data_IF_064694988536
#
_entry.id   IF_064694988536
#
_cell.length_a   1.000
_cell.length_b   1.000
_cell.length_c   1.000
_cell.angle_alpha   90.00
_cell.angle_beta   90.00
_cell.angle_gamma   90.00
#
_symmetry.space_group_name_H-M   'P 1'
#
loop_
_entity.id
_entity.type
_entity.pdbx_description
1 polymer ?
#
# COMPACT_ATOMS: atom_id res chain seq x y z
N UNK A 1 -26.17 -0.72 47.98
CA UNK A 1 -24.81 -0.48 47.11
C UNK A 1 -24.84 -0.01 45.96
N UNK A 2 -26.43 0.77 45.80
CA UNK A 2 -26.46 1.45 44.58
C UNK A 2 -26.46 2.66 44.23
N UNK A 3 -26.37 3.31 45.53
CA UNK A 3 -26.69 5.05 45.66
C UNK A 3 -25.32 6.01 45.32
N UNK A 4 -24.03 5.04 45.61
CA UNK A 4 -22.49 5.63 45.64
C UNK A 4 -22.19 5.93 43.74
N UNK A 5 -22.61 5.24 42.82
CA UNK A 5 -23.01 5.24 41.45
C UNK A 5 -23.12 6.37 40.61
N UNK A 6 -24.36 7.12 41.11
CA UNK A 6 -25.45 8.18 40.26
C UNK A 6 -24.08 9.28 40.67
N UNK A 7 -23.65 9.13 41.23
CA UNK A 7 -22.87 11.07 41.97
C UNK A 7 -21.20 11.10 41.14
N UNK A 8 -20.69 10.01 40.90
CA UNK A 8 -19.63 9.87 40.29
C UNK A 8 -19.90 9.69 38.85
N UNK A 9 -19.54 10.48 37.38
CA UNK A 9 -19.22 9.67 36.72
C UNK A 9 -18.44 8.05 36.03
N UNK A 10 -18.70 7.77 34.87
CA UNK A 10 -18.21 6.29 34.98
C UNK A 10 -16.46 6.33 35.62
N UNK A 11 -16.04 5.31 35.87
CA UNK A 11 -15.05 5.23 36.25
C UNK A 11 -13.64 5.35 35.03
N UNK A 12 -12.52 5.66 35.69
CA UNK A 12 -11.48 5.50 34.25
C UNK A 12 -11.61 4.32 33.22
N UNK A 13 -11.06 3.49 34.14
CA UNK A 13 -11.12 1.88 33.43
C UNK A 13 -12.83 1.63 32.29
N UNK A 14 -13.80 2.23 33.55
CA UNK A 14 -14.83 1.93 32.10
C UNK A 14 -14.91 2.93 31.07
N UNK A 15 -14.71 3.87 30.91
CA UNK A 15 -14.81 5.03 30.03
C UNK A 15 -13.30 4.48 29.32
N UNK A 16 -12.03 4.04 29.40
CA UNK A 16 -11.17 3.65 28.79
C UNK A 16 -10.84 2.60 28.32
N UNK A 17 -11.62 1.44 29.11
CA UNK A 17 -12.27 0.18 28.10
C UNK A 17 -13.31 0.70 26.91
N UNK A 18 -14.13 1.77 27.07
CA UNK A 18 -14.81 2.05 25.77
C UNK A 18 -14.07 2.51 25.15
N UNK A 19 -13.65 3.23 25.51
CA UNK A 19 -12.40 4.72 24.63
C UNK A 19 -12.03 3.02 23.74
N UNK A 20 -10.75 2.06 24.08
CA UNK A 20 -10.74 1.34 23.64
C UNK A 20 -11.48 0.64 22.63
N UNK A 21 -12.36 0.04 22.97
CA UNK A 21 -13.64 -0.55 21.75
C UNK A 21 -13.94 0.13 20.84
N UNK A 22 -14.09 1.76 21.20
CA UNK A 22 -14.76 2.45 20.16
C UNK A 22 -13.24 2.97 19.28
N UNK A 23 -12.19 2.74 19.64
CA UNK A 23 -11.26 3.13 18.61
C UNK A 23 -10.41 1.94 18.34
N UNK A 24 -11.13 0.56 18.41
CA UNK A 24 -10.61 -0.37 17.94
C UNK A 24 -9.08 -0.32 18.90
N UNK A 25 -8.53 0.47 19.59
CA UNK A 25 -7.37 0.08 20.59
C UNK A 25 -7.65 -1.30 21.13
N UNK A 26 -6.50 -1.18 22.61
CA UNK A 26 -6.25 -2.45 23.29
C UNK A 26 -6.21 -1.61 24.35
N UNK A 27 -6.89 -1.90 25.33
CA UNK A 27 -7.12 -1.58 26.84
C UNK A 27 -5.79 -2.73 27.83
N UNK A 28 -5.02 -2.39 28.72
CA UNK A 28 -4.16 -2.79 29.17
C UNK A 28 -4.86 -2.40 30.56
N UNK A 29 -5.38 -3.08 31.11
CA UNK A 29 -5.90 -3.21 32.91
C UNK A 29 -4.14 -3.24 33.00
N UNK A 30 -4.23 -1.99 34.02
CA UNK A 30 -3.57 -1.56 34.41
C UNK A 30 -3.43 -2.98 35.78
N UNK A 31 -2.28 -3.78 36.46
CA UNK A 31 -2.37 -4.52 37.21
C UNK A 31 -1.70 -3.52 38.69
N UNK A 32 -1.02 -4.40 40.09
CA UNK A 32 -0.29 -4.04 40.54
C UNK A 32 0.44 -3.47 40.87
N UNK A 33 0.97 -3.22 39.36
CA UNK A 33 2.66 -2.26 39.38
C UNK A 33 2.58 -1.58 37.82
N UNK A 34 1.07 -1.32 37.07
CA UNK A 34 1.28 -0.70 36.10
C UNK A 34 -0.06 -0.09 35.96
N UNK A 35 0.24 1.09 35.30
CA UNK A 35 -1.38 2.30 35.42
C UNK A 35 -1.65 1.80 33.72
N UNK A 36 -3.41 1.94 33.86
CA UNK A 36 -4.13 1.41 33.29
C UNK A 36 -3.52 2.34 31.31
N UNK A 37 -3.64 1.50 30.45
CA UNK A 37 -3.41 2.10 29.46
C UNK A 37 -4.05 1.83 28.43
N UNK A 38 -4.25 2.70 27.08
CA UNK A 38 -5.03 2.25 26.07
C UNK A 38 -4.14 2.64 24.97
N UNK A 39 -4.06 1.78 24.25
CA UNK A 39 -3.33 1.69 23.20
C UNK A 39 -3.52 1.60 21.80
N UNK A 40 -3.71 2.13 21.05
CA UNK A 40 -4.31 2.15 19.46
C UNK A 40 -3.37 2.09 18.57
N UNK A 41 -3.02 1.52 17.77
CA UNK A 41 -2.38 1.81 16.29
C UNK A 41 -3.16 2.74 15.13
N UNK A 42 -2.29 3.55 15.10
CA UNK A 42 -2.61 4.40 13.58
C UNK A 42 -1.35 4.15 12.99
N UNK A 43 -1.73 3.95 11.51
CA UNK A 43 -0.54 3.60 10.79
C UNK A 43 0.70 2.67 10.98
N UNK A 44 1.61 3.12 10.81
CA UNK A 44 3.49 2.31 11.62
C UNK A 44 3.16 2.75 13.23
N UNK A 45 2.24 3.90 13.57
CA UNK A 45 2.86 4.60 15.07
C UNK A 45 1.50 3.48 16.21
N UNK A 46 2.11 3.18 17.75
CA UNK A 46 1.46 3.11 18.54
C UNK A 46 1.31 4.06 19.48
N UNK A 47 -0.11 4.79 19.29
CA UNK A 47 -0.75 5.90 20.22
C UNK A 47 -0.91 5.10 21.57
N UNK A 48 -0.14 5.58 22.98
CA UNK A 48 -0.24 5.18 24.24
C UNK A 48 -1.19 6.26 24.51
N UNK A 49 -2.34 6.02 25.48
CA UNK A 49 -2.76 7.32 26.26
C UNK A 49 -2.80 5.72 27.79
N UNK A 50 -1.67 6.85 28.98
CA UNK A 50 -1.51 6.46 29.86
C UNK A 50 -1.78 7.42 30.82
N UNK A 51 -2.33 7.45 32.50
CA UNK A 51 -1.49 8.27 33.17
C UNK A 51 -0.68 8.19 34.25
N UNK A 52 0.23 9.13 34.44
CA UNK A 52 1.27 9.23 36.02
C UNK A 52 1.03 9.89 36.72
N UNK A 53 1.56 9.92 38.13
CA UNK A 53 0.92 10.56 39.23
C UNK A 53 2.68 11.47 39.50
N UNK A 54 2.65 12.51 39.59
CA UNK A 54 4.06 12.93 40.05
C UNK A 54 3.85 13.38 41.39
N UNK A 55 4.46 12.72 42.73
CA UNK A 55 4.02 13.44 44.12
C UNK A 55 5.30 15.01 44.30
N UNK A 56 5.00 15.45 44.57
CA UNK A 56 5.95 17.16 45.26
C UNK A 56 5.66 17.26 46.61
N UNK A 57 6.15 16.67 47.50
CA UNK A 57 5.96 16.89 49.09
C UNK A 57 4.61 16.43 49.52
N UNK A 58 3.84 16.67 49.68
CA UNK A 58 2.22 15.92 50.48
C UNK A 58 1.11 15.95 49.39
N UNK A 59 2.17 16.55 48.00
CA UNK A 59 0.23 17.06 47.16
C UNK A 59 0.91 15.97 46.05
N UNK A 60 -0.31 15.43 45.41
CA UNK A 60 -0.01 14.65 44.08
C UNK A 60 -0.76 15.01 43.15
N UNK A 61 0.13 14.96 41.97
CA UNK A 61 -1.02 15.53 40.86
C UNK A 61 -0.66 14.70 39.81
N UNK A 62 -2.05 13.67 39.95
CA UNK A 62 -2.03 12.94 38.34
C UNK A 62 -2.65 13.37 36.50
N UNK A 63 -1.67 12.83 35.85
CA UNK A 63 -1.17 13.63 34.84
C UNK A 63 -2.13 12.44 33.31
N UNK A 64 -3.20 13.36 32.62
CA UNK A 64 -3.12 11.93 31.44
C UNK A 64 -2.42 12.71 30.49
N UNK A 65 -1.41 11.09 29.69
CA UNK A 65 -0.66 11.67 28.58
C UNK A 65 -1.13 10.35 27.38
N UNK A 66 -1.16 11.44 26.29
CA UNK A 66 -0.99 10.10 24.92
C UNK A 66 1.06 10.76 24.49
N UNK A 67 1.37 9.36 23.91
CA UNK A 67 2.23 9.35 23.29
C UNK A 67 3.00 8.48 22.18
N UNK A 68 3.58 8.85 21.23
CA UNK A 68 3.75 7.71 19.96
C UNK A 68 5.20 8.65 20.00
N UNK A 69 5.72 6.88 20.14
CA UNK A 69 7.46 7.21 18.96
C UNK A 69 7.52 7.35 17.66
N UNK A 70 7.97 7.94 17.05
CA UNK A 70 8.06 7.89 15.53
C UNK A 70 9.62 8.47 15.38
N UNK A 71 10.04 8.49 13.63
CA UNK A 71 11.37 8.63 13.02
C UNK A 71 11.24 10.57 12.87
N UNK A 72 12.64 10.54 13.37
CA UNK A 72 12.42 12.31 13.09
C UNK A 72 14.05 12.58 12.82
N UNK A 73 14.70 12.31 12.24
CA UNK A 73 15.49 12.21 11.67
C UNK A 73 16.45 13.75 11.37
N UNK A 74 15.39 15.13 10.80
CA UNK A 74 15.73 16.31 10.77
C UNK A 74 15.49 17.19 12.04
N UNK A 75 15.53 15.86 13.56
CA UNK A 75 15.39 16.59 14.83
C UNK A 75 14.24 18.29 14.94
N UNK A 76 13.18 18.20 13.79
CA UNK A 76 12.36 18.77 13.77
C UNK A 76 11.55 18.50 15.27
N UNK A 77 11.33 20.01 16.04
CA UNK A 77 10.92 19.90 17.17
C UNK A 77 9.85 21.04 17.64
N UNK A 78 8.85 21.15 18.35
CA UNK A 78 7.41 22.02 18.12
C UNK A 78 6.80 21.75 19.66
N UNK A 79 6.42 22.79 20.69
CA UNK A 79 5.80 22.59 21.46
C UNK A 79 4.15 23.61 21.21
N UNK A 80 3.04 23.31 21.72
CA UNK A 80 2.01 24.25 21.21
C UNK A 80 1.33 23.98 22.55
N UNK A 81 1.20 25.40 23.18
CA UNK A 81 -0.07 25.21 24.40
C UNK A 81 -1.03 26.46 24.25
N UNK A 82 -1.70 26.47 24.81
CA UNK A 82 -2.61 27.92 25.02
C UNK A 82 -2.17 28.58 25.75
N UNK A 83 -2.39 29.62 25.22
CA UNK A 83 -2.08 31.31 25.97
C UNK A 83 -2.14 31.19 27.21
N UNK A 84 -3.44 31.29 27.80
CA UNK A 84 -4.40 31.39 28.99
C UNK A 84 -3.80 30.44 29.73
N UNK A 85 -2.55 29.27 29.67
CA UNK A 85 -2.15 28.32 30.63
C UNK A 85 -1.14 28.93 31.45
N UNK A 86 -0.52 30.30 31.25
CA UNK A 86 0.42 30.84 31.43
C UNK A 86 0.23 32.14 32.58
N UNK A 87 0.73 32.08 34.06
CA UNK A 87 0.40 33.39 34.99
C UNK A 87 1.82 33.53 35.51
N UNK A 88 3.02 33.25 34.87
CA UNK A 88 3.83 33.42 34.61
C UNK A 88 5.06 32.12 35.30
N UNK A 89 5.95 31.94 34.34
CA UNK A 89 7.15 31.39 34.38
C UNK A 89 8.08 30.55 33.30
N UNK A 90 8.62 31.54 32.49
CA UNK A 90 9.85 30.66 31.50
C UNK A 90 9.31 30.62 30.15
N UNK A 91 9.97 32.16 29.77
CA UNK A 91 10.86 31.73 28.15
C UNK A 91 12.03 29.92 28.55
N UNK A 92 11.10 29.16 27.86
CA UNK A 92 12.09 28.00 28.06
C UNK A 92 13.29 28.21 26.90
N UNK A 93 14.47 27.94 27.49
CA UNK A 93 16.04 28.31 26.19
C UNK A 93 15.32 28.06 24.99
N UNK A 94 15.78 28.11 24.16
CA UNK A 94 16.48 28.18 22.92
C UNK A 94 14.85 28.23 21.61
N UNK A 95 13.60 28.23 22.13
CA UNK A 95 12.56 27.74 21.39
C UNK A 95 11.89 29.77 21.04
N UNK A 96 11.64 29.70 19.95
CA UNK A 96 11.66 31.30 19.60
C UNK A 96 9.95 31.32 19.10
N UNK A 97 9.27 32.08 19.17
CA UNK A 97 7.48 32.22 19.53
C UNK A 97 6.81 32.25 18.35
N UNK A 98 6.55 31.69 17.32
CA UNK A 98 6.74 31.04 16.06
C UNK A 98 4.86 31.61 15.54
N UNK A 99 4.58 32.70 14.88
CA UNK A 99 3.47 33.24 14.23
C UNK A 99 3.12 32.62 12.86
N UNK A 100 2.02 31.77 13.31
CA UNK A 100 1.62 30.47 11.60
C UNK A 100 0.79 31.16 10.83
N UNK A 101 0.27 32.39 11.13
CA UNK A 101 -0.46 33.51 10.15
C UNK A 101 -2.00 33.59 9.96
N UNK A 102 -2.63 32.71 11.42
CA UNK A 102 -3.79 32.58 11.85
C UNK A 102 -4.31 33.50 12.86
N UNK A 103 -5.01 34.62 13.04
CA UNK A 103 -4.79 35.72 14.24
C UNK A 103 -5.34 34.97 15.47
N UNK A 104 -7.34 34.42 15.16
CA UNK A 104 -7.47 33.81 15.97
C UNK A 104 -6.45 32.41 16.96
N UNK A 105 -5.91 31.89 16.02
CA UNK A 105 -5.32 30.80 16.19
C UNK A 105 -3.63 31.44 17.33
N UNK A 106 -2.79 32.34 16.37
CA UNK A 106 -2.06 32.61 16.96
C UNK A 106 -2.18 33.58 18.52
N UNK A 107 -3.69 34.23 18.32
CA UNK A 107 -4.02 34.35 19.88
C UNK A 107 -4.09 33.67 20.75
N UNK A 108 -4.67 32.91 20.67
CA UNK A 108 -5.30 31.56 21.41
C UNK A 108 -4.10 30.63 22.06
N UNK A 109 -3.16 30.50 21.09
CA UNK A 109 -1.96 29.97 21.41
C UNK A 109 -0.72 30.10 21.31
N UNK A 110 0.36 29.55 22.17
CA UNK A 110 1.75 30.23 21.72
C UNK A 110 2.46 28.55 20.97
N UNK A 111 3.65 28.97 20.17
CA UNK A 111 3.74 28.08 19.80
C UNK A 111 5.19 27.81 19.26
N UNK A 112 6.02 27.28 19.99
CA UNK A 112 7.86 26.93 20.37
C UNK A 112 8.07 26.14 19.14
N UNK A 113 9.20 26.11 18.46
CA UNK A 113 9.68 25.38 18.04
C UNK A 113 11.21 25.49 17.30
N UNK A 114 12.16 24.86 16.68
CA UNK A 114 12.89 24.55 16.26
C UNK A 114 13.53 26.09 15.07
N UNK A 115 12.37 25.87 13.79
CA UNK A 115 12.47 26.67 13.13
C UNK A 115 11.32 26.99 12.49
N UNK A 116 10.44 28.35 12.06
CA UNK A 116 9.37 28.95 12.10
C UNK A 116 9.17 28.43 10.20
N UNK A 117 9.64 27.87 9.21
CA UNK A 117 8.74 27.09 7.89
C UNK A 117 7.81 25.54 8.47
N UNK A 118 8.95 24.49 9.08
CA UNK A 118 7.90 23.43 9.47
C UNK A 118 7.01 23.52 10.09
N UNK A 119 6.83 24.45 11.26
CA UNK A 119 5.96 24.77 12.26
C UNK A 119 5.04 25.65 11.62
N UNK A 120 4.95 26.28 10.43
CA UNK A 120 4.17 27.08 9.81
C UNK A 120 3.81 25.69 8.70
N UNK A 121 3.90 25.37 8.55
CA UNK A 121 3.88 23.86 7.31
C UNK A 121 2.76 23.13 8.58
N UNK A 122 3.08 22.70 9.58
CA UNK A 122 2.14 21.97 10.34
C UNK A 122 1.10 22.43 10.98
N UNK A 123 1.19 23.55 11.11
CA UNK A 123 -0.03 24.54 11.71
C UNK A 123 -0.76 24.90 10.51
N UNK A 124 -0.54 25.13 9.23
CA UNK A 124 -0.82 25.50 8.23
C UNK A 124 -1.95 25.01 7.57
N UNK A 125 -2.20 23.21 7.99
CA UNK A 125 -3.35 22.43 8.13
C UNK A 125 -4.71 23.36 9.24
N UNK A 126 -5.66 22.93 8.40
CA UNK A 126 -6.72 23.65 9.10
C UNK A 126 -7.63 22.43 9.87
N UNK A 127 -7.26 21.49 9.77
CA UNK A 127 -7.83 19.95 10.26
C UNK A 127 -6.95 20.14 11.60
N UNK A 128 -6.22 20.07 11.62
CA UNK A 128 -5.06 19.98 12.96
C UNK A 128 -5.49 21.16 13.90
N UNK A 129 -5.63 22.77 13.34
CA UNK A 129 -6.01 23.63 14.04
C UNK A 129 -7.02 23.82 14.38
N UNK A 130 -8.33 22.94 13.66
CA UNK A 130 -9.37 22.71 14.09
C UNK A 130 -9.67 21.83 15.66
N UNK A 131 -8.73 20.72 15.04
CA UNK A 131 -9.06 19.85 16.19
C UNK A 131 -8.02 20.08 17.73
N UNK A 132 -6.98 20.77 17.32
CA UNK A 132 -6.21 21.84 18.58
C UNK A 132 -7.11 23.11 19.36
N UNK A 133 -7.93 23.50 18.57
CA UNK A 133 -9.14 24.64 18.96
C UNK A 133 -10.52 24.21 19.77
N UNK A 134 -10.40 22.55 19.68
CA UNK A 134 -11.80 21.85 20.43
C UNK A 134 -10.98 21.23 21.44
N UNK A 135 -9.77 21.20 22.11
CA UNK A 135 -9.05 20.95 23.27
C UNK A 135 -9.26 22.21 24.22
N UNK A 136 -9.49 21.84 25.78
CA UNK A 136 -9.93 22.98 26.68
C UNK A 136 -8.86 22.90 27.33
N UNK A 137 -7.70 21.95 27.05
CA UNK A 137 -6.38 21.90 27.64
C UNK A 137 -5.65 21.44 26.54
N UNK A 138 -4.86 21.63 26.06
CA UNK A 138 -3.19 20.99 25.30
C UNK A 138 -1.96 21.78 25.85
N UNK A 139 -1.49 20.81 25.54
CA UNK A 139 0.62 20.46 25.81
C UNK A 139 0.87 19.28 25.12
N UNK A 140 1.11 19.85 23.62
CA UNK A 140 1.51 19.23 22.33
C UNK A 140 2.75 19.06 22.19
N UNK A 141 3.71 18.23 22.26
CA UNK A 141 5.46 18.48 21.77
C UNK A 141 6.24 16.98 21.20
N UNK A 142 7.28 17.42 20.94
CA UNK A 142 8.40 16.71 20.26
C UNK A 142 8.87 16.58 21.16
N UNK A 143 9.14 15.62 21.64
CA UNK A 143 10.85 15.04 23.06
C UNK A 143 11.94 14.13 22.85
N UNK A 144 12.64 14.37 22.51
CA UNK A 144 13.71 13.60 22.16
C UNK A 144 13.91 12.68 23.49
N UNK A 145 13.72 12.71 24.81
CA UNK A 145 14.04 12.10 25.82
C UNK A 145 12.31 11.75 26.15
N UNK A 146 12.60 10.88 26.91
CA UNK A 146 11.42 9.86 27.90
C UNK A 146 11.82 10.73 29.32
N UNK A 147 12.59 11.37 29.40
CA UNK A 147 12.97 12.41 31.31
C UNK A 147 13.90 12.18 31.71
N UNK A 148 14.47 12.43 32.89
CA UNK A 148 15.52 12.78 33.30
C UNK A 148 15.61 11.69 33.91
N UNK A 149 15.41 10.15 33.91
CA UNK A 149 15.63 9.38 34.63
C UNK A 149 15.61 7.50 33.43
N UNK A 150 14.91 7.72 32.03
CA UNK A 150 15.41 6.92 31.44
C UNK A 150 16.28 6.80 30.09
N UNK A 151 16.06 5.79 29.72
CA UNK A 151 17.02 5.73 27.90
C UNK A 151 16.94 6.75 26.82
N UNK A 152 17.58 7.23 26.67
CA UNK A 152 17.94 8.74 25.29
C UNK A 152 17.33 7.10 24.19
N UNK A 153 16.11 7.84 23.29
CA UNK A 153 15.50 7.10 22.13
C UNK A 153 16.66 6.60 21.52
N UNK A 154 15.96 5.73 20.74
CA UNK A 154 17.14 5.20 19.34
C UNK A 154 17.99 6.68 18.53
N UNK A 155 19.09 6.59 18.27
CA UNK A 155 19.47 7.74 17.27
C UNK A 155 17.80 8.51 16.08
N UNK A 156 17.72 9.39 15.67
CA UNK A 156 16.80 9.94 15.20
C UNK A 156 15.12 8.91 15.25
N UNK A 157 15.09 8.73 16.40
CA UNK A 157 13.71 8.51 16.68
C UNK A 157 13.55 10.06 18.37
N UNK A 158 12.31 10.36 18.10
CA UNK A 158 11.54 11.53 18.85
C UNK A 158 10.51 10.60 18.95
N UNK A 159 9.38 11.19 20.37
CA UNK A 159 8.04 10.64 20.68
C UNK A 159 7.34 12.74 21.05
N UNK A 160 6.47 11.82 19.59
CA UNK A 160 5.05 13.09 19.58
C UNK A 160 4.24 13.05 21.27
N UNK A 161 4.25 13.89 21.85
CA UNK A 161 3.92 13.85 23.11
C UNK A 161 2.53 14.63 23.33
N UNK A 162 1.78 14.19 24.50
CA UNK A 162 1.18 14.92 25.05
C UNK A 162 0.62 14.82 26.40
N UNK A 163 0.67 16.35 27.18
CA UNK A 163 -0.24 16.10 28.56
C UNK A 163 -0.91 16.88 29.10
N UNK A 164 -1.93 16.49 29.87
CA UNK A 164 -3.00 17.54 30.67
C UNK A 164 -3.09 16.76 31.78
N UNK A 165 -3.43 17.77 32.98
CA UNK A 165 -3.50 17.57 34.25
C UNK A 165 -5.05 17.26 34.87
N UNK A 166 -5.08 15.87 35.80
CA UNK A 166 -6.10 15.10 35.53
C UNK A 166 -6.16 13.82 35.24
N UNK A 167 -7.45 13.34 35.11
CA UNK A 167 -8.09 12.15 34.49
C UNK A 167 -8.74 12.20 33.54
N UNK A 168 -8.76 12.61 32.01
CA UNK A 168 -9.15 12.49 30.72
C UNK A 168 -10.55 12.15 30.93
N UNK A 169 -11.75 12.14 31.10
CA UNK A 169 -13.19 10.87 31.17
C UNK A 169 -14.25 11.42 29.93
N UNK A 170 -13.76 12.56 29.16
CA UNK A 170 -14.77 12.80 28.53
C UNK A 170 -14.56 12.22 26.88
N UNK A 171 -15.43 11.37 26.53
CA UNK A 171 -15.05 10.36 25.49
C UNK A 171 -15.03 11.76 24.44
N UNK A 172 -15.81 12.32 24.07
CA UNK A 172 -15.56 13.54 22.82
C UNK A 172 -13.90 13.91 22.39
N UNK A 173 -13.56 14.45 23.88
CA UNK A 173 -12.21 15.31 24.16
C UNK A 173 -11.20 13.64 23.98
N UNK A 174 -11.46 12.67 24.46
CA UNK A 174 -10.57 11.79 24.10
C UNK A 174 -10.54 10.97 22.49
N UNK A 175 -11.44 11.23 22.17
CA UNK A 175 -11.61 10.91 20.32
C UNK A 175 -10.71 11.93 19.58
N UNK A 176 -11.39 13.07 20.00
CA UNK A 176 -10.45 14.30 19.22
C UNK A 176 -8.84 14.32 19.63
N UNK A 177 -8.71 14.09 20.43
CA UNK A 177 -6.89 13.82 21.15
C UNK A 177 -6.80 12.52 19.77
N UNK A 178 -7.13 11.05 19.94
CA UNK A 178 -6.28 10.02 19.07
C UNK A 178 -6.66 11.06 17.50
N UNK A 179 -7.39 11.41 17.22
CA UNK A 179 -7.61 11.75 16.04
C UNK A 179 -6.67 13.05 15.58
N UNK A 180 -6.27 13.82 16.60
CA UNK A 180 -5.15 14.99 16.85
C UNK A 180 -3.96 14.61 16.36
N UNK A 181 -3.80 12.92 16.98
CA UNK A 181 -2.81 12.79 17.20
C UNK A 181 -1.83 12.28 15.69
N UNK A 182 -3.26 11.09 15.46
CA UNK A 182 -3.10 10.55 13.79
C UNK A 182 -2.52 11.63 12.63
N UNK A 183 -3.36 12.86 12.50
CA UNK A 183 -3.16 13.58 11.84
C UNK A 183 -2.02 14.65 12.10
N UNK A 184 -1.74 14.78 13.10
CA UNK A 184 -0.20 15.34 12.95
C UNK A 184 0.95 14.58 12.96
N UNK A 185 1.21 12.90 13.28
CA UNK A 185 1.92 12.37 13.07
C UNK A 185 1.93 12.10 11.59
N UNK A 186 0.65 11.94 10.90
CA UNK A 186 0.28 12.00 9.28
C UNK A 186 1.51 13.07 8.57
N UNK A 187 1.38 14.68 9.06
CA UNK A 187 1.43 15.54 8.45
C UNK A 187 2.70 16.15 8.89
N UNK A 188 3.34 15.18 10.18
CA UNK A 188 4.71 15.29 10.27
C UNK A 188 5.97 14.16 9.32
N UNK A 189 5.67 13.47 9.07
CA UNK A 189 5.65 12.54 7.87
C UNK A 189 5.69 12.79 6.74
N UNK A 190 4.77 13.71 6.52
CA UNK A 190 4.53 14.81 5.28
C UNK A 190 5.25 15.56 4.93
N UNK A 191 5.51 16.84 5.68
CA UNK A 191 6.08 17.89 5.30
C UNK A 191 6.84 18.17 6.25
N UNK A 192 7.95 16.85 6.58
CA UNK A 192 9.46 16.81 7.20
C UNK A 192 9.71 16.15 5.74
N UNK A 193 10.16 17.23 4.94
CA UNK A 193 11.16 16.35 3.57
C UNK A 193 12.35 15.90 3.74
N UNK A 194 12.75 14.83 4.79
CA UNK A 194 12.67 13.29 4.50
C UNK A 194 11.94 12.68 4.09
N UNK A 195 12.78 11.92 3.14
CA UNK A 195 12.27 10.62 2.11
C UNK A 195 11.76 10.94 0.71
N UNK A 196 11.55 12.23 0.56
CA UNK A 196 11.59 11.74 -1.30
C UNK A 196 12.11 10.98 -1.98
N UNK A 197 13.36 11.53 -1.60
CA UNK A 197 14.81 11.13 -2.32
C UNK A 197 15.13 9.33 -1.22
N UNK A 198 14.09 8.64 -0.49
CA UNK A 198 14.98 7.54 0.20
C UNK A 198 14.12 6.86 -0.61
N UNK A 199 14.60 5.99 -1.44
CA UNK A 199 13.94 4.23 -1.74
C UNK A 199 14.13 3.21 -1.34
N UNK A 200 14.86 3.48 -0.31
CA UNK A 200 14.67 2.05 0.77
C UNK A 200 13.25 2.39 1.68
N UNK A 201 13.05 3.33 2.29
CA UNK A 201 11.84 3.72 2.75
C UNK A 201 10.42 3.32 1.96
N UNK A 202 11.03 4.20 1.35
CA UNK A 202 9.75 3.77 -0.04
C UNK A 202 9.20 2.36 -0.51
N UNK A 203 10.38 1.70 -0.45
CA UNK A 203 10.09 0.19 -0.84
C UNK A 203 9.74 -0.66 0.67
N UNK A 204 9.77 -0.37 1.91
CA UNK A 204 9.36 -0.45 3.08
C UNK A 204 7.80 -0.74 3.11
N UNK A 205 7.74 1.16 3.35
CA UNK A 205 6.40 1.98 3.57
C UNK A 205 5.33 0.81 2.27
N UNK A 206 5.81 0.83 0.95
CA UNK A 206 5.15 -0.36 -0.27
C UNK A 206 4.42 -1.61 0.44
N UNK A 207 5.40 -2.09 0.74
CA UNK A 207 5.07 -3.90 2.08
C UNK A 207 4.79 -3.78 2.82
N UNK A 208 4.46 -2.19 3.46
CA UNK A 208 3.61 -2.30 4.71
C UNK A 208 2.19 -2.65 4.56
N UNK A 209 1.18 -2.86 5.73
CA UNK A 209 -0.57 -3.48 5.14
C UNK A 209 -0.99 -2.67 5.06
N UNK A 210 -1.56 -3.30 3.53
CA UNK A 210 -3.25 -2.67 3.18
C UNK A 210 -4.19 -2.80 3.39
N UNK A 211 -4.64 -1.72 2.74
CA UNK A 211 -6.95 -2.22 3.12
C UNK A 211 -6.65 -1.16 4.64
N UNK A 212 -8.17 -1.89 4.93
CA UNK A 212 -8.88 -0.79 5.63
C UNK A 212 -9.44 -1.41 6.87
N UNK A 213 -9.39 -0.51 7.79
CA UNK A 213 -9.72 -0.91 9.07
C UNK A 213 -11.00 -0.21 9.38
N UNK A 214 -11.95 -1.19 9.51
CA UNK A 214 -13.56 -0.73 9.55
C UNK A 214 -14.32 -0.61 10.71
N UNK A 215 -13.61 0.35 11.49
CA UNK A 215 -14.60 0.63 12.93
C UNK A 215 -15.57 1.50 12.71
N UNK A 216 -16.16 1.49 13.84
CA UNK A 216 -17.57 2.96 14.02
C UNK A 216 -16.65 4.25 13.86
N UNK A 217 -15.26 4.54 13.94
CA UNK A 217 -14.66 5.42 13.71
C UNK A 217 -13.42 5.10 12.85
N UNK A 218 -13.60 5.86 11.66
CA UNK A 218 -12.60 6.01 10.09
C UNK A 218 -11.32 5.97 11.18
N UNK A 219 -10.74 5.65 11.64
CA UNK A 219 -9.17 5.79 12.19
C UNK A 219 -8.12 6.24 10.69
N UNK A 220 -8.33 5.93 9.82
CA UNK A 220 -7.55 6.03 8.71
C UNK A 220 -8.41 5.63 7.62
N UNK A 221 -8.40 6.37 6.59
CA UNK A 221 -8.99 6.17 4.61
C UNK A 221 -7.80 5.46 3.88
N UNK A 222 -7.69 4.66 3.41
CA UNK A 222 -7.24 4.46 2.01
C UNK A 222 -5.86 3.67 1.76
N UNK A 223 -4.94 2.90 0.88
CA UNK A 223 -4.17 2.70 0.71
C UNK A 223 -2.90 4.15 0.62
N UNK A 224 -3.69 4.89 1.02
CA UNK A 224 -2.59 6.11 0.69
C UNK A 224 -1.37 6.52 1.00
N UNK A 225 -0.90 5.94 2.29
CA UNK A 225 0.76 5.61 2.08
C UNK A 225 1.50 4.71 1.02
N UNK A 226 0.51 3.80 0.59
CA UNK A 226 1.14 2.62 0.08
C UNK A 226 1.08 2.92 -1.26
N UNK A 227 0.22 4.06 -1.90
CA UNK A 227 -0.32 5.22 -3.22
C UNK A 227 1.02 5.89 -3.09
N UNK A 228 1.06 6.79 -2.24
CA UNK A 228 1.93 7.62 -2.19
C UNK A 228 3.18 6.91 -2.40
N UNK A 229 3.70 5.81 -1.87
CA UNK A 229 5.17 5.22 -1.70
C UNK A 229 5.42 4.98 -3.34
N UNK A 230 4.15 4.06 -3.91
CA UNK A 230 3.84 3.75 -5.01
C UNK A 230 4.98 5.03 -6.59
N UNK A 231 3.95 6.24 -5.71
CA UNK A 231 4.14 7.24 -6.23
C UNK A 231 5.55 8.04 -6.45
N UNK A 232 5.88 8.04 -5.46
CA UNK A 232 7.36 8.35 -5.00
C UNK A 232 8.74 7.57 -5.64
N UNK A 233 8.23 6.18 -5.66
CA UNK A 233 9.41 5.60 -6.02
C UNK A 233 9.16 5.68 -7.59
N UNK A 234 8.45 5.90 -8.71
CA UNK A 234 8.37 6.39 -10.12
C UNK A 234 8.54 7.80 -10.29
N UNK A 235 8.80 8.52 -9.11
CA UNK A 235 9.47 9.97 -9.43
C UNK A 235 11.05 9.64 -9.18
N UNK A 236 11.49 8.81 -7.84
CA UNK A 236 12.73 8.71 -7.64
C UNK A 236 13.54 8.01 -9.05
N UNK A 237 13.33 6.91 -9.53
CA UNK A 237 13.41 6.10 -11.19
C UNK A 237 14.14 5.30 -10.40
N UNK A 238 14.42 4.74 -9.39
CA UNK A 238 15.59 3.68 -9.02
C UNK A 238 14.50 2.41 -9.46
N UNK A 239 15.71 1.49 -10.11
CA UNK A 239 15.70 0.17 -10.49
C UNK A 239 15.32 -0.52 -9.02
N UNK A 240 15.71 -0.26 -8.09
CA UNK A 240 15.88 -1.48 -6.74
C UNK A 240 14.23 -1.76 -6.43
N UNK A 241 13.38 -0.49 -6.44
CA UNK A 241 12.11 -1.10 -6.79
C UNK A 241 10.97 -1.66 -7.80
N UNK A 242 11.72 -2.06 -8.50
CA UNK A 242 11.17 -2.23 -9.52
C UNK A 242 10.27 -3.93 -9.05
N UNK A 243 11.16 -4.80 -8.34
CA UNK A 243 10.51 -6.06 -7.62
C UNK A 243 9.44 -5.60 -6.50
N UNK A 244 9.80 -4.39 -6.00
CA UNK A 244 8.22 -4.72 -4.83
C UNK A 244 7.38 -3.73 -5.58
N UNK A 245 7.22 -3.45 -6.40
CA UNK A 245 6.27 -2.59 -7.28
C UNK A 245 5.54 -3.36 -8.25
N UNK A 246 6.38 -4.46 -8.74
CA UNK A 246 5.37 -5.88 -9.20
C UNK A 246 4.84 -6.25 -8.80
N UNK A 247 5.68 -6.70 -7.15
CA UNK A 247 4.77 -7.53 -6.01
C UNK A 247 3.23 -7.37 -5.71
N UNK A 248 2.92 -5.39 -5.86
CA UNK A 248 1.95 -4.90 -5.47
C UNK A 248 0.80 -4.72 -7.15
N UNK A 249 1.15 -5.55 -7.92
CA UNK A 249 0.36 -5.70 -9.70
C UNK A 249 -0.83 -6.10 -9.35
N UNK A 250 -0.67 -6.81 -8.25
CA UNK A 250 -2.43 -8.14 -7.85
C UNK A 250 -2.52 -7.97 -6.44
N UNK A 251 -2.18 -6.57 -5.98
CA UNK A 251 -2.83 -6.01 -4.75
C UNK A 251 -4.50 -6.10 -4.86
N UNK A 252 -5.35 -6.35 -3.59
CA UNK A 252 -6.72 -6.14 -3.82
C UNK A 252 -7.14 -4.35 -3.87
N UNK A 253 -6.30 -3.12 -3.75
CA UNK A 253 -6.64 -1.83 -4.07
C UNK A 253 -6.18 -1.89 -5.43
N UNK A 254 -7.40 -1.55 -6.40
CA UNK A 254 -7.08 -1.32 -7.52
C UNK A 254 -6.46 0.39 -7.96
N UNK A 255 -6.83 1.12 -7.20
CA UNK A 255 -5.85 2.51 -7.55
C UNK A 255 -4.31 1.96 -6.56
N UNK A 256 -3.63 1.41 -6.24
CA UNK A 256 -2.35 1.26 -5.54
C UNK A 256 -2.22 0.12 -6.95
N UNK A 257 -2.77 -0.62 -7.62
CA UNK A 257 -2.12 -1.33 -8.27
C UNK A 257 -1.64 -0.28 -9.73
N UNK A 258 -2.66 0.53 -9.96
CA UNK A 258 -2.70 1.52 -11.05
C UNK A 258 -1.52 2.17 -10.90
N UNK A 259 -1.12 3.07 -9.71
CA UNK A 259 -0.27 4.01 -9.47
C UNK A 259 1.06 2.95 -9.50
N UNK A 260 0.96 1.76 -9.31
CA UNK A 260 2.21 0.70 -9.56
C UNK A 260 2.66 0.78 -10.93
N UNK A 261 1.44 0.42 -11.45
CA UNK A 261 1.97 0.36 -13.23
C UNK A 261 2.06 1.75 -13.91
N UNK A 262 2.04 3.21 -12.74
CA UNK A 262 2.50 4.25 -13.17
C UNK A 262 3.90 4.42 -13.05
N UNK A 263 4.52 3.93 -11.82
CA UNK A 263 5.03 4.26 -10.99
C UNK A 263 6.69 3.34 -12.32
N UNK A 264 6.11 1.78 -12.75
CA UNK A 264 7.14 1.21 -13.35
C UNK A 264 7.21 1.89 -14.46
N UNK A 265 6.39 2.14 -15.50
CA UNK A 265 6.04 3.10 -16.23
C UNK A 265 7.52 4.47 -16.21
N UNK A 266 7.53 4.96 -15.02
CA UNK A 266 8.13 6.14 -15.23
C UNK A 266 9.54 5.69 -14.65
N UNK A 267 9.96 4.54 -13.77
CA UNK A 267 11.12 3.94 -13.97
C UNK A 267 11.67 3.20 -15.64
N UNK A 268 11.07 2.74 -16.29
CA UNK A 268 11.09 2.26 -17.10
C UNK A 268 12.80 1.57 -17.84
N UNK A 269 12.67 0.22 -16.61
CA UNK A 269 13.87 -0.47 -16.29
C UNK A 269 13.12 -2.05 -17.19
N UNK A 270 14.18 -2.17 -17.96
CA UNK A 270 13.60 -3.52 -18.41
C UNK A 270 13.22 -5.18 -17.63
N UNK A 271 13.39 -4.84 -16.45
CA UNK A 271 12.88 -5.84 -15.50
C UNK A 271 11.40 -5.70 -15.28
N UNK A 272 10.84 -4.22 -15.50
CA UNK A 272 9.36 -4.03 -15.36
C UNK A 272 8.70 -4.31 -16.54
N UNK A 273 9.01 -4.94 -17.69
CA UNK A 273 8.13 -5.42 -18.69
C UNK A 273 7.63 -6.75 -18.66
N UNK A 274 7.85 -7.72 -17.49
CA UNK A 274 7.70 -9.27 -17.13
C UNK A 274 6.03 -9.30 -16.62
N UNK A 275 6.58 -8.51 -15.36
CA UNK A 275 5.15 -8.09 -14.64
C UNK A 275 4.32 -7.35 -15.55
N UNK A 276 4.60 -6.74 -16.40
CA UNK A 276 3.26 -6.32 -17.06
C UNK A 276 2.70 -6.98 -17.46
N UNK A 277 3.35 -7.78 -18.37
CA UNK A 277 2.78 -8.41 -19.71
C UNK A 277 1.25 -9.38 -19.05
N UNK A 278 1.34 -9.76 -17.79
CA UNK A 278 -0.23 -10.31 -17.16
C UNK A 278 -1.38 -9.68 -16.97
N UNK A 279 -1.02 -8.60 -17.08
CA UNK A 279 -2.09 -7.26 -16.83
C UNK A 279 -2.63 -7.15 -18.10
N UNK A 280 -2.60 -7.26 -19.23
CA UNK A 280 -2.88 -6.51 -20.50
C UNK A 280 -4.22 -7.89 -20.29
N UNK A 281 -4.53 -9.01 -19.91
CA UNK A 281 -5.30 -10.04 -20.03
C UNK A 281 -6.27 -9.70 -18.16
N UNK A 282 -6.06 -8.83 -17.61
CA UNK A 282 -6.84 -8.48 -16.29
C UNK A 282 -8.25 -8.10 -16.53
N UNK A 283 -9.01 -9.61 -16.09
CA UNK A 283 -10.20 -9.91 -16.19
C UNK A 283 -10.94 -9.57 -15.24
N UNK A 284 -10.43 -8.56 -13.82
CA UNK A 284 -10.71 -8.11 -12.92
C UNK A 284 -12.00 -7.45 -12.70
N UNK A 285 -13.52 -7.89 -12.50
CA UNK A 285 -15.01 -7.11 -12.51
C UNK A 285 -14.49 -5.43 -12.25
N UNK A 286 -13.95 -5.01 -11.47
CA UNK A 286 -13.75 -3.72 -11.32
C UNK A 286 -12.23 -3.00 -11.50
N UNK A 287 -12.28 -2.20 -12.10
CA UNK A 287 -11.21 -1.58 -12.67
C UNK A 287 -10.10 -2.35 -13.90
N UNK A 288 -10.50 -3.31 -13.85
CA UNK A 288 -9.58 -4.24 -15.32
C UNK A 288 -9.62 -3.68 -16.25
N UNK A 289 -10.63 -2.39 -17.24
CA UNK A 289 -10.09 -2.06 -18.37
C UNK A 289 -9.22 -0.98 -17.75
N UNK A 290 -8.89 -0.14 -17.17
CA UNK A 290 -8.18 0.76 -16.40
C UNK A 290 -6.69 0.10 -16.50
N UNK A 291 -6.60 -1.33 -15.58
CA UNK A 291 -5.21 -1.49 -15.67
C UNK A 291 -4.95 -2.10 -16.74
N UNK A 292 -5.74 -2.69 -17.46
CA UNK A 292 -5.53 -3.14 -18.94
C UNK A 292 -4.82 -2.02 -19.86
N UNK A 293 -5.62 -0.94 -19.92
CA UNK A 293 -5.01 0.59 -20.44
C UNK A 293 -3.79 1.17 -20.32
N UNK A 294 -3.59 1.21 -18.94
CA UNK A 294 -2.02 1.90 -17.99
C UNK A 294 -1.26 -0.08 -18.35
N UNK A 295 -1.69 -0.60 -18.46
CA UNK A 295 -0.26 -1.57 -18.66
C UNK A 295 0.02 -1.43 -20.04
N UNK A 296 -1.05 -1.58 -20.97
CA UNK A 296 -0.46 -1.48 -22.45
C UNK A 296 0.46 0.35 -22.52
N UNK A 297 -0.29 0.83 -21.94
CA UNK A 297 0.69 2.61 -22.39
C UNK A 297 1.82 2.31 -21.59
N UNK A 298 2.12 1.70 -20.53
CA UNK A 298 3.09 1.50 -19.85
C UNK A 298 4.08 1.07 -20.70
N UNK A 299 4.23 -0.53 -21.08
CA UNK A 299 4.84 -1.13 -22.31
C UNK A 299 4.89 -0.08 -23.45
N UNK A 300 4.09 0.62 -24.02
CA UNK A 300 4.07 1.41 -24.97
C UNK A 300 5.31 2.28 -25.42
N UNK A 301 5.48 3.02 -23.32
CA UNK A 301 6.52 3.84 -22.71
C UNK A 301 7.85 3.33 -23.09
N UNK A 302 7.91 1.86 -22.63
CA UNK A 302 9.00 1.43 -22.43
C UNK A 302 10.04 1.08 -23.88
N UNK A 303 9.71 1.23 -24.67
CA UNK A 303 10.37 0.42 -25.90
C UNK A 303 9.97 -0.61 -26.72
N UNK A 304 10.15 -1.08 -28.04
CA UNK A 304 9.42 -2.02 -28.51
C UNK A 304 10.66 -3.05 -28.19
N UNK A 305 11.92 -3.05 -28.34
CA UNK A 305 12.96 -4.25 -28.26
C UNK A 305 12.86 -4.81 -27.28
N UNK A 306 12.81 -4.37 -25.86
CA UNK A 306 12.65 -4.96 -24.36
C UNK A 306 11.64 -5.70 -24.47
N UNK A 307 10.75 -4.76 -24.95
CA UNK A 307 8.99 -5.40 -24.65
C UNK A 307 8.59 -6.77 -25.49
N UNK A 308 9.36 -6.69 -27.21
CA UNK A 308 9.31 -7.76 -27.90
C UNK A 308 10.21 -8.88 -27.58
N UNK A 309 11.43 -9.29 -26.97
CA UNK A 309 12.06 -10.26 -26.22
C UNK A 309 11.70 -10.37 -25.07
N UNK A 310 11.46 -9.44 -23.84
CA UNK A 310 10.80 -10.31 -22.88
C UNK A 310 9.50 -10.77 -22.73
N UNK A 311 8.42 -10.18 -24.21
CA UNK A 311 7.56 -11.05 -24.35
C UNK A 311 7.80 -12.70 -25.21
N UNK A 312 8.90 -12.58 -25.96
CA UNK A 312 9.31 -13.74 -26.96
C UNK A 312 9.38 -14.58 -25.69
N UNK A 313 10.49 -14.60 -24.65
CA UNK A 313 10.94 -15.10 -23.53
C UNK A 313 10.46 -15.46 -22.22
N UNK A 314 8.99 -14.56 -21.98
CA UNK A 314 8.03 -15.15 -21.30
C UNK A 314 7.07 -16.11 -21.75
N UNK A 315 6.79 -16.19 -23.06
CA UNK A 315 6.42 -17.80 -23.92
C UNK A 315 7.33 -18.61 -24.33
N UNK A 316 8.59 -18.63 -24.44
CA UNK A 316 9.78 -19.74 -24.80
C UNK A 316 9.59 -20.78 -23.76
N UNK A 317 8.63 -21.60 -24.24
CA UNK A 317 8.38 -23.08 -24.04
C UNK A 317 7.13 -23.56 -22.77
N UNK A 318 6.32 -22.60 -23.20
CA UNK A 318 4.63 -23.01 -22.63
C UNK A 318 3.37 -22.62 -23.26
N UNK A 319 4.00 -22.40 -24.79
CA UNK A 319 3.25 -21.90 -25.77
C UNK A 319 2.25 -22.86 -26.07
N UNK A 320 2.10 -23.97 -25.45
CA UNK A 320 0.82 -25.19 -25.55
C UNK A 320 -0.11 -25.11 -24.41
N UNK A 321 0.07 -24.30 -23.32
CA UNK A 321 -0.62 -23.87 -22.31
C UNK A 321 -1.75 -23.09 -22.77
N UNK A 322 -1.68 -21.78 -23.85
CA UNK A 322 -2.55 -21.13 -24.26
C UNK A 322 -3.55 -21.77 -25.50
N UNK A 323 -3.33 -22.76 -25.17
CA UNK A 323 -4.19 -23.71 -26.13
C UNK A 323 -5.50 -23.76 -25.33
N UNK A 324 -5.14 -24.38 -24.20
CA UNK A 324 -5.75 -24.63 -22.89
C UNK A 324 -6.66 -23.61 -22.33
N UNK A 325 -6.47 -22.30 -22.48
CA UNK A 325 -7.42 -21.40 -21.95
C UNK A 325 -8.46 -21.00 -22.94
N UNK A 326 -9.33 -21.97 -22.92
CA UNK A 326 -11.18 -21.16 -23.54
C UNK A 326 -11.24 -20.01 -22.59
N UNK A 327 -11.16 -19.25 -23.03
CA UNK A 327 -11.63 -18.22 -21.88
C UNK A 327 -10.76 -16.56 -22.35
N UNK A 328 -11.18 -15.28 -22.78
CA UNK A 328 -11.21 -14.36 -23.20
C UNK A 328 -9.51 -13.94 -23.19
N UNK A 329 -8.72 -14.34 -22.31
CA UNK A 329 -7.30 -13.71 -21.97
C UNK A 329 -6.55 -14.04 -22.41
N UNK A 330 -6.31 -14.92 -24.01
CA UNK A 330 -5.12 -14.90 -25.06
C UNK A 330 -5.64 -14.01 -25.94
N UNK A 331 -7.34 -13.46 -26.15
CA UNK A 331 -7.26 -12.56 -27.04
C UNK A 331 -6.84 -11.28 -26.68
N UNK A 332 -7.31 -10.90 -25.12
CA UNK A 332 -6.76 -9.62 -24.06
C UNK A 332 -5.24 -9.43 -24.50
N UNK A 333 -4.12 -10.53 -24.72
CA UNK A 333 -2.95 -10.25 -24.36
C UNK A 333 -2.17 -10.10 -26.13
N UNK A 334 -2.42 -10.80 -26.79
CA UNK A 334 -2.63 -10.35 -28.42
C UNK A 334 -3.61 -9.03 -28.94
N UNK A 335 -4.82 -8.47 -28.55
CA UNK A 335 -5.30 -7.39 -28.98
C UNK A 335 -4.19 -6.10 -27.92
N UNK A 336 -4.07 -6.28 -26.92
CA UNK A 336 -3.04 -5.33 -26.13
C UNK A 336 -1.38 -5.05 -26.39
N UNK A 337 -0.77 -5.98 -27.77
CA UNK A 337 0.48 -6.43 -27.81
C UNK A 337 -0.19 -5.97 -29.05
N UNK A 338 -1.17 -5.88 -30.23
CA UNK A 338 -1.00 -5.45 -31.03
C UNK A 338 -1.51 -3.78 -31.26
N UNK A 339 -2.09 -3.19 -29.95
CA UNK A 339 -2.18 -2.05 -29.50
C UNK A 339 -0.63 -1.61 -28.83
N UNK A 340 0.05 -1.94 -28.75
CA UNK A 340 1.08 -1.65 -28.26
C UNK A 340 2.30 -1.75 -29.36
N UNK A 341 2.04 -2.24 -30.53
CA UNK A 341 2.39 -2.02 -31.67
C UNK A 341 1.86 -1.05 -32.91
N UNK A 342 0.93 -0.10 -32.23
CA UNK A 342 0.59 1.20 -32.94
C UNK A 342 1.54 2.28 -32.75
N UNK A 343 2.47 2.00 -32.03
CA UNK A 343 4.21 2.91 -31.63
C UNK A 343 4.77 2.89 -32.08
N UNK A 344 5.25 1.19 -32.50
CA UNK A 344 6.66 1.34 -33.09
C UNK A 344 6.48 0.49 -34.59
N UNK A 345 8.51 -0.17 -34.76
CA UNK A 345 8.54 -0.91 -35.98
C UNK A 345 8.03 -1.74 -36.05
N UNK A 346 7.35 -2.04 -36.72
CA UNK A 346 5.99 -3.13 -37.17
C UNK A 346 7.00 -4.58 -37.46
N UNK A 347 7.75 -4.15 -37.57
CA UNK A 347 7.95 -5.99 -38.63
C UNK A 347 8.51 -6.97 -37.48
N UNK A 348 9.35 -6.55 -36.38
CA UNK A 348 9.91 -7.51 -35.09
C UNK A 348 8.75 -8.29 -34.46
N UNK A 349 7.88 -7.05 -34.20
CA UNK A 349 6.47 -7.42 -33.28
C UNK A 349 5.73 -8.22 -34.05
N UNK A 350 5.68 -8.19 -35.56
CA UNK A 350 4.60 -8.92 -36.59
C UNK A 350 5.43 -9.95 -36.49
N UNK A 351 6.44 -10.49 -36.58
CA UNK A 351 7.24 -11.84 -36.54
C UNK A 351 6.73 -12.15 -35.29
N UNK A 352 6.42 -11.85 -33.95
CA UNK A 352 6.28 -12.20 -32.72
C UNK A 352 4.85 -12.51 -32.62
N UNK A 353 3.98 -11.80 -33.55
CA UNK A 353 2.45 -12.37 -33.15
C UNK A 353 2.24 -13.55 -34.31
N UNK A 354 3.05 -13.88 -35.33
CA UNK A 354 3.47 -14.82 -35.98
C UNK A 354 3.66 -15.99 -35.61
N UNK A 355 4.51 -16.00 -34.58
CA UNK A 355 5.08 -16.91 -34.17
C UNK A 355 4.50 -17.42 -32.71
N UNK A 356 3.24 -16.32 -31.88
CA UNK A 356 2.05 -16.89 -30.88
C UNK A 356 1.13 -17.34 -31.97
N UNK A 357 1.28 -17.48 -33.43
CA UNK A 357 0.20 -17.79 -34.11
C UNK A 357 -1.17 -17.48 -33.38
N UNK A 358 -1.41 -16.09 -33.70
CA UNK A 358 -2.47 -14.74 -33.05
C UNK A 358 -3.05 -14.70 -34.50
N UNK A 359 -3.73 -15.31 -35.00
CA UNK A 359 -5.05 -15.57 -36.29
C UNK A 359 -5.70 -14.31 -36.10
N UNK A 360 -5.95 -14.36 -35.36
CA UNK A 360 -7.35 -13.06 -35.10
C UNK A 360 -6.22 -11.57 -35.03
N UNK A 361 -5.28 -11.27 -35.34
CA UNK A 361 -4.23 -10.17 -35.20
C UNK A 361 -3.88 -9.90 -36.78
N UNK A 362 -4.36 -10.71 -37.75
CA UNK A 362 -4.49 -10.43 -39.07
C UNK A 362 -5.40 -9.28 -39.81
N UNK A 363 -6.68 -8.90 -38.64
CA UNK A 363 -7.10 -7.62 -39.18
C UNK A 363 -6.47 -6.27 -39.28
N UNK A 364 -5.96 -6.37 -37.72
CA UNK A 364 -4.58 -5.37 -37.58
C UNK A 364 -3.56 -5.04 -37.61
N UNK A 365 -2.92 -6.43 -38.47
CA UNK A 365 -1.22 -6.46 -39.12
C UNK A 365 -1.94 -6.06 -40.62
N UNK A 366 -3.00 -6.04 -41.48
CA UNK A 366 -3.22 -5.57 -42.61
C UNK A 366 -3.55 -3.86 -42.31
N UNK A 367 -4.33 -3.68 -41.54
CA UNK A 367 -4.42 -1.96 -41.31
C UNK A 367 -2.91 -1.11 -41.07
N UNK A 368 -2.25 -1.70 -40.14
CA UNK A 368 -0.40 -1.34 -40.09
C UNK A 368 0.06 -1.49 -41.35
N UNK A 369 0.17 -2.22 -42.05
CA UNK A 369 0.55 -2.54 -43.57
C UNK A 369 0.02 -1.61 -44.89
N UNK A 370 -1.39 -1.08 -44.35
CA UNK A 370 -1.92 -0.60 -45.40
C UNK A 370 -1.83 1.04 -45.34
N UNK A 371 -1.68 1.23 -43.84
CA UNK A 371 -1.44 2.90 -43.11
C UNK A 371 -0.03 3.28 -43.77
N UNK A 372 0.82 2.31 -43.22
CA UNK A 372 2.40 2.58 -43.58
C UNK A 372 3.28 1.93 -45.08
N UNK A 373 2.27 0.90 -46.10
CA UNK A 373 2.86 0.81 -47.32
C UNK A 373 4.27 0.01 -46.92
N UNK A 374 3.93 -0.39 -48.26
CA UNK A 374 4.61 -2.28 -48.59
C UNK A 374 6.14 -1.99 -48.38
N UNK A 375 7.19 -0.97 -48.21
CA UNK A 375 8.90 -0.87 -48.09
C UNK A 375 9.42 -0.19 -46.89
N UNK A 376 10.37 -1.12 -47.14
CA UNK A 376 11.25 -1.09 -46.07
C UNK A 376 11.34 -2.62 -45.14
N UNK A 377 12.21 -3.10 -44.53
CA UNK A 377 12.34 -4.50 -43.80
C UNK A 377 11.37 -4.57 -42.58
N UNK A 378 10.68 -3.65 -41.88
CA UNK A 378 9.48 -3.64 -41.39
C UNK A 378 7.97 -3.70 -42.14
N UNK A 379 7.92 -3.59 -43.03
CA UNK A 379 6.84 -4.08 -44.31
C UNK A 379 6.53 -5.39 -44.74
N UNK A 380 8.37 -5.97 -44.70
CA UNK A 380 8.50 -7.33 -45.25
C UNK A 380 8.20 -8.41 -43.93
N UNK A 381 8.57 -7.66 -42.91
CA UNK A 381 8.45 -8.76 -41.33
C UNK A 381 7.48 -8.51 -41.37
N UNK A 382 6.09 -7.67 -41.15
CA UNK A 382 4.68 -7.81 -41.50
C UNK A 382 3.93 -8.65 -42.58
N UNK A 383 4.48 -8.37 -43.60
CA UNK A 383 4.06 -9.48 -44.54
C UNK A 383 3.90 -10.78 -44.72
N UNK A 384 5.69 -10.77 -43.88
CA UNK A 384 5.75 -12.42 -43.68
C UNK A 384 4.78 -13.37 -42.34
N UNK A 385 4.76 -12.28 -41.42
CA UNK A 385 4.06 -12.51 -40.27
C UNK A 385 2.27 -13.19 -40.79
N UNK A 386 1.85 -11.78 -41.82
CA UNK A 386 0.41 -12.29 -42.53
C UNK A 386 0.65 -13.78 -42.81
N UNK A 387 1.12 -13.66 -44.26
CA UNK A 387 1.54 -15.05 -44.70
C UNK A 387 1.65 -16.14 -43.62
N UNK A 388 2.24 -16.17 -42.55
CA UNK A 388 2.38 -17.00 -41.99
C UNK A 388 1.40 -17.60 -40.92
N UNK A 389 0.14 -17.16 -40.90
CA UNK A 389 -1.01 -16.66 -39.74
C UNK A 389 -2.28 -16.80 -41.06
N UNK A 390 -1.72 -17.26 -42.49
CA UNK A 390 -2.80 -17.25 -43.17
C UNK A 390 -2.45 -18.69 -43.32
N UNK A 391 -1.46 -19.39 -43.55
CA UNK A 391 -1.33 -20.49 -44.03
C UNK A 391 -1.81 -21.74 -43.00
N UNK A 392 -1.70 -20.85 -41.18
CA UNK A 392 -2.67 -21.63 -40.42
C UNK A 392 -3.47 -21.49 -40.32
N UNK A 393 -3.85 -20.19 -40.38
CA UNK A 393 -5.77 -20.28 -40.55
C UNK A 393 -6.25 -21.28 -41.50
N UNK A 394 -5.98 -21.93 -42.51
CA UNK A 394 -6.23 -22.38 -43.84
C UNK A 394 -5.98 -23.83 -43.64
N UNK A 395 -5.26 -24.33 -41.66
CA UNK A 395 -5.00 -25.52 -42.53
C UNK A 395 -6.50 -25.85 -41.14
N UNK A 396 -6.96 -26.96 -41.52
CA UNK A 396 -8.13 -27.47 -40.76
C UNK A 396 -8.02 -28.18 -39.43
N UNK A 397 -8.19 -27.26 -38.38
CA UNK A 397 -9.05 -27.52 -37.11
C UNK A 397 -8.57 -29.05 -36.85
N UNK A 398 -7.95 -29.62 -35.87
CA UNK A 398 -7.55 -30.92 -35.60
C UNK A 398 -9.50 -31.29 -35.15
N UNK A 399 -9.68 -32.15 -35.87
CA UNK A 399 -11.74 -32.16 -35.31
C UNK A 399 -11.45 -32.31 -33.79
N UNK A 400 -12.35 -31.86 -33.38
CA UNK A 400 -13.00 -31.95 -31.90
C UNK A 400 -13.61 -33.63 -31.91
N UNK A 401 -12.56 -34.16 -30.86
CA UNK A 401 -13.14 -35.71 -30.77
C UNK A 401 -14.35 -35.55 -29.99
N UNK A 402 -15.63 -34.92 -31.15
CA UNK A 402 -17.11 -35.50 -30.68
C UNK A 402 -16.91 -37.36 -31.81
N UNK A 403 -17.28 -38.29 -30.67
CA UNK A 403 -17.98 -39.40 -30.76
C UNK A 403 -16.90 -40.34 -31.83
N UNK A 404 -15.75 -40.83 -31.53
CA UNK A 404 -15.55 -42.10 -31.80
C UNK A 404 -16.32 -42.92 -30.55
N UNK A 405 -17.36 -43.46 -31.72
CA UNK A 405 -18.04 -44.67 -30.43
C UNK A 405 -17.29 -45.47 -30.05
N UNK A 406 -17.15 -45.93 -28.57
CA UNK A 406 -16.06 -46.93 -27.87
C UNK A 406 -16.24 -48.51 -28.39
N UNK A 407 -15.05 -48.61 -29.31
CA UNK A 407 -14.96 -49.90 -29.23
C UNK A 407 -14.71 -50.73 -28.45
N UNK A 408 -15.39 -51.77 -28.23
CA UNK A 408 -15.65 -52.41 -27.33
C UNK A 408 -13.82 -53.59 -27.39
N UNK A 409 -13.36 -53.16 -26.28
CA UNK A 409 -12.16 -53.91 -26.23
C UNK A 409 -13.11 -55.51 -25.87
N UNK A 410 -12.37 -56.62 -26.47
CA UNK A 410 -12.75 -57.70 -26.78
C UNK A 410 -12.17 -58.27 -25.31
N UNK A 411 -13.21 -58.93 -24.62
CA UNK A 411 -13.27 -59.33 -22.98
C UNK A 411 -12.56 -60.66 -23.20
N UNK A 412 -11.31 -60.54 -22.26
CA UNK A 412 -10.33 -61.52 -21.99
C UNK A 412 -10.91 -63.36 -21.94
N UNK A 413 -11.31 -64.06 -22.88
CA UNK A 413 -11.30 -65.28 -22.65
C UNK A 413 -11.24 -65.78 -21.30
N UNK A 414 -12.10 -66.61 -20.86
CA UNK A 414 -12.23 -67.64 -19.57
C UNK A 414 -12.03 -68.61 -19.91
N UNK A 415 -11.13 -68.88 -19.38
CA UNK A 415 -10.23 -70.33 -19.53
C UNK A 415 -10.47 -71.35 -18.25
N UNK A 416 -10.25 -72.37 -18.52
CA UNK A 416 -11.16 -73.15 -17.46
C UNK A 416 -10.08 -73.85 -16.34
N UNK A 417 -10.68 -74.21 -15.34
CA UNK A 417 -9.62 -73.49 -13.74
C UNK A 417 -9.05 -75.44 -13.99
N UNK A 418 -7.87 -74.94 -13.13
CA UNK A 418 -6.72 -76.15 -12.55
C UNK A 418 -6.55 -76.04 -10.75
N UNK A 419 -7.60 -76.64 -9.80
CA UNK A 419 -6.82 -77.19 -8.62
C UNK A 419 -5.95 -76.25 -7.48
N UNK A 420 -6.55 -75.75 -6.50
CA UNK A 420 -5.56 -75.62 -5.40
C UNK A 420 -5.30 -76.78 -4.44
N UNK A 421 -3.84 -77.18 -4.57
CA UNK A 421 -3.57 -77.41 -3.49
C UNK A 421 -1.92 -77.87 -4.05
N UNK A 422 -1.17 -77.62 -2.27
CA UNK A 422 0.18 -77.75 -2.43
C UNK A 422 0.91 -76.11 -2.62
N UNK A 423 1.04 -75.20 -1.61
CA UNK A 423 2.23 -74.66 -0.84
C UNK A 423 3.30 -75.49 -0.42
N UNK A 424 4.34 -75.29 -0.40
CA UNK A 424 5.67 -75.91 0.60
C UNK A 424 6.00 -74.80 1.79
N UNK A 425 6.51 -74.92 2.49
CA UNK A 425 6.63 -73.84 3.38
C UNK A 425 8.24 -74.46 3.31
N UNK A 426 8.97 -72.71 3.42
CA UNK A 426 10.57 -72.58 4.14
C UNK A 426 10.54 -71.36 4.30
N UNK A 427 10.66 -70.93 5.62
CA UNK A 427 12.15 -71.36 6.62
C UNK A 427 13.04 -70.56 5.87
N UNK A 428 13.43 -69.54 6.66
CA UNK A 428 15.05 -68.84 6.49
C UNK A 428 14.91 -67.67 7.21
#
# INVERSE_FOLDING_TARGET
>A
MSFFRSLFGPSKEQVWTQLAHEVEGRFLGGGLFSADAVQVRAGDWIITLDTYTVRTGQASQTFTRLRAPYVNPERFHFRIYRSSMFSGLGKLFGMQDIEVGHEVFDRDFIIQGTSAPPVRGLFGNAKIRTLIQKQPRIDLRVKDDEGWFQDKFPGGVDELYFVCGGVIKDMDQLRGLFELFAEVLNQLCHEGKAYEDDVDLHIERLKGPGGRIESRLLLWEGDEPRRNAAEALGHLGDAKAVPVLASVLRDVDPELRAKAIAALARISHQRAVRPLIPLLGDTLEVDGQRIRSRAADALRNMGEHAVVDAVLEAFEGRYELLEAYDGDHGGSIVLALTEALGGFSSGHSARALAGMHAVEALPRLREVLRRFGKRGADAQGIMEAIETLESRASLPRPADSVDAPVETLPRAAQGPGADTSRLPKASG
#
